data_IF_578834585290
#
_entry.id   IF_578834585290
#
_cell.length_a   1.000
_cell.length_b   1.000
_cell.length_c   1.000
_cell.angle_alpha   90.00
_cell.angle_beta   90.00
_cell.angle_gamma   90.00
#
_symmetry.space_group_name_H-M   'P 1'
#
loop_
_entity.id
_entity.type
_entity.pdbx_description
1 polymer ?
#
# COMPACT_ATOMS: atom_id res chain seq x y z
N UNK A 1 -27.63 -11.57 19.43
CA UNK A 1 -27.52 -13.32 18.16
C UNK A 1 -29.41 -13.95 18.60
N UNK A 2 -29.27 -14.53 17.24
CA UNK A 2 -30.70 -15.32 17.32
C UNK A 2 -30.33 -17.02 17.80
N UNK A 3 -31.02 -17.77 18.35
CA UNK A 3 -30.31 -18.95 18.77
C UNK A 3 -29.87 -19.54 17.93
N UNK A 4 -30.35 -19.56 16.51
CA UNK A 4 -30.20 -20.65 15.18
C UNK A 4 -28.40 -20.11 15.30
N UNK A 5 -28.32 -18.69 15.14
CA UNK A 5 -26.52 -18.22 14.84
C UNK A 5 -26.35 -18.80 15.90
N UNK A 6 -26.23 -19.13 17.58
CA UNK A 6 -25.51 -19.43 18.11
C UNK A 6 -24.92 -20.89 17.90
N UNK A 7 -26.24 -21.48 17.80
CA UNK A 7 -25.78 -23.00 17.46
C UNK A 7 -25.12 -22.95 16.19
N UNK A 8 -25.12 -22.47 15.18
CA UNK A 8 -23.97 -22.61 13.94
C UNK A 8 -22.91 -21.93 14.28
N UNK A 9 -22.20 -21.02 15.18
CA UNK A 9 -21.36 -20.89 15.75
C UNK A 9 -20.78 -21.99 16.68
N UNK A 10 -21.24 -22.52 17.79
CA UNK A 10 -21.18 -23.63 18.32
C UNK A 10 -20.45 -24.69 17.66
N UNK A 11 -21.00 -25.30 16.52
CA UNK A 11 -21.15 -26.27 15.55
C UNK A 11 -19.84 -25.96 14.89
N UNK A 12 -18.90 -24.93 14.94
CA UNK A 12 -17.34 -24.90 14.25
C UNK A 12 -16.43 -25.16 15.27
N UNK A 13 -17.14 -25.24 16.29
CA UNK A 13 -15.57 -25.46 17.40
C UNK A 13 -14.84 -24.53 17.87
N UNK A 14 -14.11 -24.82 19.13
CA UNK A 14 -12.91 -23.84 19.61
C UNK A 14 -11.83 -23.39 18.29
N UNK A 15 -11.45 -21.87 18.39
CA UNK A 15 -10.55 -21.98 17.12
C UNK A 15 -9.93 -20.74 17.75
N UNK A 16 -8.84 -20.11 17.01
CA UNK A 16 -8.49 -18.29 17.45
C UNK A 16 -9.77 -17.74 17.73
N UNK A 17 -10.27 -17.52 17.12
CA UNK A 17 -12.39 -16.52 17.38
C UNK A 17 -13.16 -16.75 17.84
N UNK A 18 -13.34 -18.13 18.43
CA UNK A 18 -13.75 -18.67 19.50
C UNK A 18 -13.38 -19.55 20.81
N UNK A 19 -14.02 -19.20 21.45
CA UNK A 19 -14.09 -20.23 22.99
C UNK A 19 -15.15 -20.67 23.49
N UNK A 20 -14.94 -21.46 24.15
CA UNK A 20 -16.41 -22.27 25.26
C UNK A 20 -15.65 -22.42 26.44
N UNK A 21 -16.71 -22.18 27.42
CA UNK A 21 -16.34 -22.10 28.73
C UNK A 21 -17.86 -23.23 29.30
N UNK A 22 -18.01 -24.00 29.93
CA UNK A 22 -19.50 -24.79 30.63
C UNK A 22 -19.97 -23.39 31.62
N UNK A 23 -18.78 -22.57 32.14
CA UNK A 23 -18.94 -22.03 33.73
C UNK A 23 -17.38 -20.92 33.75
N UNK A 24 -17.55 -19.89 34.51
CA UNK A 24 -16.39 -19.04 34.78
C UNK A 24 -16.42 -18.79 36.67
N UNK A 25 -15.47 -19.25 37.28
CA UNK A 25 -15.25 -19.36 38.76
C UNK A 25 -14.36 -18.32 38.89
N UNK A 26 -13.05 -17.95 37.83
CA UNK A 26 -12.14 -17.57 38.36
C UNK A 26 -12.30 -15.88 37.23
N UNK A 27 -12.36 -14.48 37.61
CA UNK A 27 -12.33 -13.75 36.77
C UNK A 27 -10.91 -13.77 36.25
N UNK A 28 -9.33 -14.18 36.43
CA UNK A 28 -8.55 -13.69 35.95
C UNK A 28 -8.00 -14.57 34.87
N UNK A 29 -8.81 -15.52 35.24
CA UNK A 29 -8.81 -16.62 34.28
C UNK A 29 -9.15 -16.05 32.98
N UNK A 30 -10.50 -15.60 33.15
CA UNK A 30 -11.07 -14.68 31.68
C UNK A 30 -10.72 -13.70 31.70
N UNK A 31 -9.84 -12.74 32.64
CA UNK A 31 -9.34 -11.71 32.12
C UNK A 31 -7.95 -12.17 30.92
N UNK A 32 -7.16 -13.36 31.04
CA UNK A 32 -6.25 -13.92 30.44
C UNK A 32 -6.70 -13.76 29.35
N UNK A 33 -7.89 -14.69 29.13
CA UNK A 33 -8.69 -14.81 27.62
C UNK A 33 -8.87 -13.76 27.09
N UNK A 34 -9.46 -13.29 27.69
CA UNK A 34 -9.74 -11.51 27.19
C UNK A 34 -8.74 -10.73 26.45
N UNK A 35 -7.31 -10.97 27.72
CA UNK A 35 -6.28 -10.40 26.99
C UNK A 35 -5.83 -11.09 25.98
N UNK A 36 -5.30 -12.56 25.97
CA UNK A 36 -5.15 -12.89 24.49
C UNK A 36 -6.24 -12.81 23.21
N UNK A 37 -7.44 -12.79 23.17
CA UNK A 37 -8.50 -11.99 22.23
C UNK A 37 -8.49 -10.87 21.92
N UNK A 38 -7.78 -9.63 22.69
CA UNK A 38 -7.27 -8.29 22.25
C UNK A 38 -6.58 -8.27 21.80
N UNK A 39 -5.38 -9.01 22.00
CA UNK A 39 -4.10 -8.80 21.54
C UNK A 39 -3.62 -9.84 19.88
N UNK A 40 -4.98 -10.43 19.96
CA UNK A 40 -4.52 -11.22 18.43
C UNK A 40 -5.53 -10.18 17.81
N UNK A 41 -6.47 -11.50 17.03
CA UNK A 41 -7.58 -10.85 16.33
C UNK A 41 -9.15 -10.28 16.80
N UNK A 42 -9.40 -10.12 18.02
CA UNK A 42 -10.33 -10.76 19.21
C UNK A 42 -11.07 -11.44 18.62
N UNK A 43 -12.35 -11.97 19.51
CA UNK A 43 -13.17 -13.47 19.54
C UNK A 43 -14.30 -13.26 20.49
N UNK A 44 -14.94 -14.03 19.85
CA UNK A 44 -16.27 -14.38 21.07
C UNK A 44 -15.79 -15.74 22.32
N UNK A 45 -15.98 -15.42 23.42
CA UNK A 45 -16.23 -16.63 24.85
C UNK A 45 -17.81 -16.57 24.91
N UNK A 46 -18.37 -18.13 24.75
CA UNK A 46 -19.20 -18.57 24.95
C UNK A 46 -19.17 -19.56 26.33
N UNK A 47 -19.74 -18.80 27.25
CA UNK A 47 -19.92 -18.86 28.58
C UNK A 47 -21.83 -19.82 28.69
N UNK A 48 -21.83 -20.92 29.01
CA UNK A 48 -22.78 -21.96 29.17
C UNK A 48 -22.47 -23.31 28.31
N UNK A 49 -21.44 -22.93 27.43
CA UNK A 49 -21.31 -24.14 26.45
C UNK A 49 -19.95 -24.62 27.22
N UNK A 50 -19.90 -25.74 27.10
CA UNK A 50 -19.06 -26.90 27.15
C UNK A 50 -18.13 -27.33 26.32
N UNK A 51 -16.72 -27.56 26.52
CA UNK A 51 -15.81 -27.55 25.53
C UNK A 51 -16.46 -28.55 23.73
N UNK A 52 -17.51 -30.07 24.64
CA UNK A 52 -17.67 -30.66 23.48
C UNK A 52 -18.61 -30.42 22.68
N UNK A 53 -19.38 -28.40 22.79
CA UNK A 53 -20.15 -28.18 22.38
C UNK A 53 -21.61 -28.16 22.99
N UNK A 54 -21.89 -29.28 23.82
CA UNK A 54 -22.76 -29.26 24.38
C UNK A 54 -23.42 -27.96 25.38
N UNK A 55 -24.60 -27.62 25.23
CA UNK A 55 -24.94 -26.59 25.67
C UNK A 55 -25.72 -26.60 26.99
N UNK A 56 -25.41 -26.57 28.34
CA UNK A 56 -25.84 -26.89 29.50
C UNK A 56 -26.85 -25.60 29.96
N UNK A 57 -25.88 -24.32 29.42
CA UNK A 57 -26.78 -23.35 29.93
C UNK A 57 -26.32 -23.09 31.42
N UNK A 58 -26.63 -21.27 31.50
CA UNK A 58 -26.18 -20.92 33.07
C UNK A 58 -27.78 -20.77 33.53
N UNK A 59 -27.81 -20.97 34.97
CA UNK A 59 -28.90 -19.84 35.53
C UNK A 59 -28.81 -18.30 35.25
N UNK A 60 -30.31 -17.92 36.01
CA UNK A 60 -29.92 -16.61 36.39
C UNK A 60 -29.15 -15.86 37.56
N UNK A 61 -28.69 -16.93 38.39
CA UNK A 61 -28.35 -16.36 39.51
C UNK A 61 -26.63 -16.20 38.78
N UNK A 62 -26.07 -17.53 37.92
CA UNK A 62 -24.84 -17.37 37.45
C UNK A 62 -24.96 -16.40 36.61
N UNK A 63 -25.83 -16.00 35.70
CA UNK A 63 -25.66 -14.72 35.01
C UNK A 63 -25.46 -13.68 35.20
N UNK A 64 -25.88 -13.21 36.64
CA UNK A 64 -25.67 -12.51 37.32
C UNK A 64 -24.41 -12.37 37.82
N UNK A 65 -23.80 -13.56 38.06
CA UNK A 65 -22.54 -13.54 39.05
C UNK A 65 -21.34 -13.49 37.47
N UNK A 66 -21.69 -14.21 36.77
CA UNK A 66 -21.06 -14.11 35.46
C UNK A 66 -20.28 -12.57 34.99
N UNK A 67 -21.56 -12.20 35.12
CA UNK A 67 -21.62 -10.58 34.19
C UNK A 67 -20.94 -9.14 35.36
N UNK A 68 -21.20 -9.72 36.60
CA UNK A 68 -19.78 -9.13 37.64
C UNK A 68 -18.12 -9.39 37.04
N UNK A 69 -18.00 -10.59 37.66
CA UNK A 69 -17.20 -11.05 36.35
C UNK A 69 -16.33 -11.10 35.29
N UNK A 70 -16.80 -10.72 34.56
CA UNK A 70 -16.84 -10.21 33.16
C UNK A 70 -16.50 -9.04 33.63
N UNK A 71 -17.47 -8.16 34.22
CA UNK A 71 -16.82 -6.21 34.25
C UNK A 71 -15.51 -6.31 34.69
N UNK A 72 -15.22 -7.03 36.57
CA UNK A 72 -14.26 -6.95 36.94
C UNK A 72 -12.96 -7.31 35.98
N UNK A 73 -12.99 -8.63 35.36
CA UNK A 73 -12.03 -8.60 34.32
C UNK A 73 -11.31 -7.89 33.70
N UNK A 74 -12.55 -7.04 32.76
CA UNK A 74 -12.35 -6.12 31.61
C UNK A 74 -11.67 -5.48 32.16
N UNK A 75 -12.06 -4.52 33.58
CA UNK A 75 -11.86 -3.12 34.16
C UNK A 75 -10.75 -3.08 34.60
N UNK A 76 -10.47 -4.26 35.58
CA UNK A 76 -9.78 -4.34 36.48
C UNK A 76 -8.68 -5.15 36.41
N UNK A 77 -8.87 -6.10 36.00
CA UNK A 77 -7.53 -7.58 35.61
C UNK A 77 -7.03 -7.68 34.68
N UNK A 78 -7.49 -6.90 33.51
CA UNK A 78 -6.77 -6.31 31.96
C UNK A 78 -6.16 -4.75 32.33
N UNK A 79 -4.88 -5.05 31.76
CA UNK A 79 -3.91 -3.26 31.84
C UNK A 79 -3.67 -3.59 30.46
N UNK A 80 -4.50 -2.31 29.46
CA UNK A 80 -5.51 -1.13 29.79
C UNK A 80 -6.87 -2.07 29.88
N UNK A 81 -7.43 -1.18 30.27
CA UNK A 81 -9.30 -2.16 30.54
C UNK A 81 -9.40 -2.25 28.93
N UNK A 82 -10.35 -3.00 28.95
CA UNK A 82 -11.08 -3.37 27.64
C UNK A 82 -12.39 -3.85 27.59
N UNK A 83 -13.00 -2.78 26.38
CA UNK A 83 -14.22 -2.42 26.07
C UNK A 83 -14.79 -3.39 25.57
N UNK A 84 -16.03 -4.98 26.40
CA UNK A 84 -16.64 -5.83 26.07
C UNK A 84 -18.07 -5.86 25.81
N UNK A 85 -18.24 -6.06 24.92
CA UNK A 85 -19.84 -6.31 24.76
C UNK A 85 -20.14 -8.06 25.25
N UNK A 86 -21.66 -7.89 25.76
CA UNK A 86 -22.28 -9.20 26.13
C UNK A 86 -23.26 -9.17 25.69
N UNK A 87 -23.87 -10.83 25.17
CA UNK A 87 -25.24 -10.81 24.79
C UNK A 87 -25.73 -11.78 25.41
N UNK A 88 -26.95 -11.75 25.89
CA UNK A 88 -27.59 -13.17 26.95
C UNK A 88 -28.45 -14.03 25.34
N UNK A 89 -28.69 -15.41 25.63
CA UNK A 89 -29.23 -15.89 24.26
C UNK A 89 -29.64 -17.25 25.47
N UNK A 90 -31.26 -16.99 25.36
CA UNK A 90 -32.14 -17.94 26.03
C UNK A 90 -32.14 -19.17 25.45
N UNK A 91 -32.02 -20.07 26.14
CA UNK A 91 -32.32 -21.27 25.42
C UNK A 91 -33.61 -21.93 25.39
N UNK A 92 -34.05 -23.54 24.45
CA UNK A 92 -35.12 -23.87 24.97
C UNK A 92 -35.61 -24.18 26.26
N UNK A 93 -34.65 -24.90 27.69
CA UNK A 93 -34.86 -25.18 28.39
C UNK A 93 -34.95 -24.14 29.39
N UNK A 94 -34.84 -22.61 28.77
CA UNK A 94 -35.12 -21.77 30.13
C UNK A 94 -33.90 -21.14 30.61
N UNK A 95 -32.51 -21.85 29.87
CA UNK A 95 -31.04 -21.72 30.38
C UNK A 95 -30.64 -20.78 29.80
N UNK A 96 -29.22 -19.64 29.92
CA UNK A 96 -29.27 -18.90 29.24
C UNK A 96 -27.36 -19.16 29.03
N UNK A 97 -27.25 -18.73 27.56
CA UNK A 97 -25.54 -18.66 27.43
C UNK A 97 -25.31 -17.12 27.13
N UNK A 98 -24.20 -17.06 27.63
CA UNK A 98 -23.60 -15.44 27.54
C UNK A 98 -22.57 -15.76 26.14
N UNK A 99 -22.80 -14.74 25.35
CA UNK A 99 -21.93 -14.50 24.09
C UNK A 99 -20.94 -13.31 24.59
N UNK A 100 -19.81 -13.36 24.84
CA UNK A 100 -18.69 -12.48 25.26
C UNK A 100 -18.08 -12.04 23.97
N UNK A 101 -18.11 -10.85 23.64
CA UNK A 101 -16.94 -10.57 22.43
C UNK A 101 -16.33 -9.48 22.95
N UNK A 102 -14.98 -9.94 22.55
CA UNK A 102 -13.95 -9.46 22.90
C UNK A 102 -13.19 -8.93 21.39
N UNK A 103 -12.99 -7.26 21.30
CA UNK A 103 -13.01 -6.85 19.97
C UNK A 103 -11.43 -7.12 19.93
N UNK A 104 -10.43 -6.80 19.12
CA UNK A 104 -9.69 -6.38 18.37
C UNK A 104 -9.09 -5.25 19.05
N UNK A 105 -8.07 -5.40 19.60
CA UNK A 105 -7.26 -4.10 20.86
C UNK A 105 -6.62 -3.58 19.86
N UNK A 106 -7.24 -1.90 20.19
CA UNK A 106 -6.26 -0.75 19.32
C UNK A 106 -4.86 -0.44 20.48
N UNK A 107 -4.87 -0.96 21.81
CA UNK A 107 -3.99 0.17 22.26
C UNK A 107 -2.77 -1.35 23.08
N UNK A 108 -2.43 -2.14 22.07
CA UNK A 108 -1.77 -3.33 22.66
C UNK A 108 -0.26 -2.90 23.25
N UNK A 109 0.28 -4.04 23.88
CA UNK A 109 -0.28 -4.98 24.44
C UNK A 109 -0.87 -4.69 25.51
N UNK A 110 -2.21 -5.66 25.66
CA UNK A 110 -2.64 -5.88 27.07
C UNK A 110 -1.59 -6.67 27.80
N UNK A 111 -2.13 -6.51 29.08
CA UNK A 111 -1.53 -7.57 29.92
C UNK A 111 -2.57 -7.88 30.58
N UNK A 112 -2.24 -8.80 31.76
CA UNK A 112 -2.89 -9.40 32.71
C UNK A 112 -2.65 -8.84 34.04
N UNK A 113 -3.31 -9.16 35.05
CA UNK A 113 -2.97 -8.58 36.43
C UNK A 113 -1.83 -8.60 36.71
N UNK A 114 -0.78 -9.68 36.21
CA UNK A 114 0.54 -10.38 36.82
C UNK A 114 1.18 -9.60 35.74
N UNK A 115 0.94 -8.65 34.71
CA UNK A 115 1.81 -7.82 33.62
C UNK A 115 2.22 -8.92 32.21
N UNK A 116 1.64 -10.31 32.44
CA UNK A 116 1.77 -11.60 31.30
C UNK A 116 1.09 -10.67 29.96
N UNK A 117 1.56 -10.83 29.12
CA UNK A 117 0.97 -10.97 27.56
C UNK A 117 0.28 -12.23 27.13
N UNK A 118 -0.38 -12.49 26.78
CA UNK A 118 -1.29 -13.68 26.03
C UNK A 118 -1.62 -13.63 24.84
N UNK A 119 -1.52 -14.36 23.58
CA UNK A 119 -1.52 -14.35 22.64
C UNK A 119 -2.93 -15.61 22.29
N UNK A 120 -3.75 -15.85 21.37
CA UNK A 120 -4.29 -16.64 20.91
C UNK A 120 -3.65 -17.63 20.34
N UNK A 121 -3.22 -18.96 19.97
CA UNK A 121 -2.21 -19.86 19.31
C UNK A 121 -3.84 -21.26 19.60
N UNK A 122 -4.38 -20.99 18.06
CA UNK A 122 -5.62 -21.82 17.60
C UNK A 122 -6.70 -21.36 19.06
N UNK A 123 -6.91 -22.76 19.50
CA UNK A 123 -7.77 -22.93 20.59
C UNK A 123 -7.79 -22.31 21.80
N UNK A 124 -6.40 -22.27 21.96
CA UNK A 124 -5.35 -22.17 23.52
C UNK A 124 -5.12 -21.08 23.42
N UNK A 125 -4.33 -19.83 24.29
CA UNK A 125 -3.50 -19.40 24.63
C UNK A 125 -1.65 -19.59 25.20
N UNK A 126 -1.12 -19.03 24.46
CA UNK A 126 0.38 -18.59 25.20
C UNK A 126 1.04 -17.28 25.49
N UNK A 127 1.81 -17.67 26.64
CA UNK A 127 2.76 -16.23 26.59
C UNK A 127 3.03 -15.49 25.86
N UNK A 128 3.83 -14.55 25.34
CA UNK A 128 4.78 -13.67 24.86
C UNK A 128 6.04 -13.97 25.51
N UNK A 129 6.84 -14.40 25.32
CA UNK A 129 8.33 -14.97 25.52
C UNK A 129 9.23 -14.46 24.94
N UNK A 130 9.27 -14.02 23.71
CA UNK A 130 10.56 -13.15 22.75
C UNK A 130 10.64 -11.52 22.99
N UNK A 131 11.52 -11.47 22.71
CA UNK A 131 12.00 -9.88 22.71
C UNK A 131 11.38 -9.52 21.11
N UNK A 132 11.48 -10.51 20.21
CA UNK A 132 11.32 -9.99 18.91
C UNK A 132 9.60 -9.79 19.14
N UNK A 133 9.04 -10.81 19.63
CA UNK A 133 7.64 -10.64 19.53
C UNK A 133 7.26 -9.75 20.21
N UNK A 134 7.95 -8.96 21.56
CA UNK A 134 6.99 -7.94 22.28
C UNK A 134 7.45 -6.90 21.04
N UNK A 135 8.97 -6.76 20.76
CA UNK A 135 8.75 -5.48 20.22
C UNK A 135 7.85 -5.69 18.68
N UNK A 136 7.25 -6.19 18.29
CA UNK A 136 6.30 -6.75 17.25
C UNK A 136 5.10 -5.73 17.65
N UNK A 137 4.71 -6.55 18.90
CA UNK A 137 3.53 -5.63 19.64
C UNK A 137 3.82 -4.19 19.51
N UNK A 138 4.58 -3.67 20.01
CA UNK A 138 4.93 -2.28 20.40
C UNK A 138 4.97 -1.42 18.84
N UNK A 139 5.29 -2.13 18.05
CA UNK A 139 5.43 -1.42 16.60
C UNK A 139 4.14 -1.59 15.79
N UNK A 140 3.78 -2.63 16.28
CA UNK A 140 2.03 -2.54 15.78
C UNK A 140 0.81 -1.48 16.23
N UNK A 141 1.39 -1.28 17.66
CA UNK A 141 0.81 0.45 18.68
C UNK A 141 1.28 1.58 17.79
N UNK A 142 2.55 1.65 17.04
CA UNK A 142 3.06 2.96 17.07
C UNK A 142 3.55 3.25 17.97
N UNK A 143 3.84 2.70 19.01
CA UNK A 143 4.38 2.96 20.53
C UNK A 143 5.98 2.89 20.28
N UNK A 144 6.37 1.86 18.98
CA UNK A 144 8.10 1.87 18.41
C UNK A 144 7.98 1.38 17.28
N UNK A 145 9.29 2.08 16.70
CA UNK A 145 9.29 2.55 15.59
C UNK A 145 11.24 1.95 15.21
N UNK A 146 11.09 1.18 14.27
CA UNK A 146 12.43 0.25 13.96
C UNK A 146 13.28 1.54 13.61
N UNK A 147 12.70 2.81 12.92
CA UNK A 147 14.28 3.84 12.31
C UNK A 147 14.94 4.57 13.54
N UNK A 148 14.37 4.22 14.66
CA UNK A 148 14.65 4.98 15.91
C UNK A 148 15.59 4.12 16.87
N UNK A 149 15.83 2.97 16.17
CA UNK A 149 16.32 2.12 17.32
C UNK A 149 17.81 2.39 17.28
N UNK A 150 18.67 2.73 18.06
CA UNK A 150 20.35 2.70 18.17
C UNK A 150 21.02 1.64 17.64
N UNK A 151 22.14 2.07 17.23
CA UNK A 151 22.80 1.10 15.74
C UNK A 151 24.60 1.27 16.33
N UNK A 152 25.25 0.94 15.99
CA UNK A 152 27.00 0.18 16.29
C UNK A 152 27.82 1.88 15.23
N UNK A 153 27.03 2.41 15.07
CA UNK A 153 27.29 3.43 13.89
C UNK A 153 27.86 4.74 14.71
N UNK A 154 28.96 5.37 15.31
CA UNK A 154 29.16 6.91 15.92
C UNK A 154 29.15 7.55 14.62
N UNK A 155 29.15 8.98 15.24
CA UNK A 155 28.45 10.17 14.22
C UNK A 155 29.82 9.85 12.90
N UNK A 156 31.10 9.69 13.20
CA UNK A 156 32.10 9.93 12.31
C UNK A 156 31.88 8.95 11.62
N UNK A 157 30.59 7.82 11.05
CA UNK A 157 30.01 7.22 10.08
C UNK A 157 29.14 7.87 8.92
N UNK A 158 29.05 8.97 9.39
CA UNK A 158 27.95 10.28 9.00
C UNK A 158 28.61 10.79 7.59
N UNK A 159 28.18 10.69 6.25
CA UNK A 159 28.78 11.16 5.10
C UNK A 159 28.42 13.09 5.68
N UNK A 160 29.57 13.52 6.04
CA UNK A 160 29.79 15.26 6.06
C UNK A 160 29.37 15.46 5.09
N UNK A 161 29.61 15.48 3.64
CA UNK A 161 29.91 16.28 2.36
C UNK A 161 27.72 16.24 2.15
N UNK A 162 27.51 14.52 1.98
CA UNK A 162 26.00 14.46 2.11
C UNK A 162 24.96 15.25 3.06
N UNK A 163 25.51 15.45 4.49
CA UNK A 163 25.11 16.30 5.60
C UNK A 163 24.75 17.73 5.64
N UNK A 164 25.72 17.40 4.94
CA UNK A 164 26.08 19.38 4.58
C UNK A 164 25.24 19.91 3.81
N UNK A 165 25.46 19.14 2.62
CA UNK A 165 24.33 19.56 1.44
C UNK A 165 22.73 19.50 1.41
N UNK A 166 22.81 18.43 2.65
CA UNK A 166 20.88 18.62 3.14
C UNK A 166 20.57 19.24 3.51
N UNK A 167 21.52 19.82 5.16
CA UNK A 167 21.40 21.41 5.54
C UNK A 167 20.92 23.01 4.81
N UNK A 168 22.23 22.83 4.06
CA UNK A 168 22.28 23.63 3.10
C UNK A 168 21.14 23.81 2.39
N UNK A 169 20.50 22.75 1.69
CA UNK A 169 19.70 23.00 0.40
C UNK A 169 18.46 23.05 1.18
N UNK A 170 18.13 22.15 2.28
CA UNK A 170 16.53 21.72 2.96
C UNK A 170 16.15 22.48 4.18
N UNK A 171 17.09 22.87 5.44
CA UNK A 171 17.27 23.23 6.12
C UNK A 171 17.86 24.81 6.15
N UNK A 172 18.10 25.29 5.34
CA UNK A 172 19.05 26.59 5.08
C UNK A 172 20.12 26.91 6.28
N UNK A 173 20.19 25.71 6.99
CA UNK A 173 21.56 26.11 7.81
C UNK A 173 22.97 25.43 7.67
N UNK A 174 24.04 26.54 8.02
CA UNK A 174 25.23 26.33 7.68
C UNK A 174 25.67 24.58 8.65
N UNK A 175 27.23 24.22 7.93
CA UNK A 175 27.39 22.67 8.57
C UNK A 175 27.89 23.21 9.97
N UNK A 176 27.40 22.36 11.13
CA UNK A 176 28.43 22.64 12.52
C UNK A 176 30.15 22.80 12.40
N UNK A 177 30.86 23.74 13.06
CA UNK A 177 31.85 23.66 12.85
C UNK A 177 32.85 22.60 14.32
N UNK A 178 31.67 22.17 15.27
CA UNK A 178 32.96 21.40 16.32
C UNK A 178 31.63 20.20 16.32
N UNK A 179 32.14 18.96 16.77
CA UNK A 179 32.10 17.74 16.95
C UNK A 179 30.56 17.91 17.65
N UNK A 180 30.81 18.23 18.64
CA UNK A 180 29.80 18.43 19.80
C UNK A 180 28.15 18.97 18.99
N UNK A 181 28.62 20.37 18.81
CA UNK A 181 26.82 20.64 18.01
C UNK A 181 26.77 20.32 16.96
N UNK A 182 27.60 19.47 15.91
CA UNK A 182 27.19 18.06 15.14
C UNK A 182 26.34 17.16 15.58
N UNK A 183 26.75 16.47 16.79
CA UNK A 183 26.10 15.55 17.57
C UNK A 183 25.01 16.08 18.48
N UNK A 184 25.11 17.32 19.41
CA UNK A 184 23.72 18.06 19.48
C UNK A 184 22.49 18.38 18.25
N UNK A 185 22.84 18.77 17.01
CA UNK A 185 22.57 18.61 16.03
C UNK A 185 21.60 17.21 15.54
N UNK A 186 22.30 16.44 15.40
CA UNK A 186 22.23 14.92 14.89
C UNK A 186 21.16 14.67 15.76
N UNK A 187 20.96 14.87 17.39
CA UNK A 187 20.06 14.61 18.44
C UNK A 187 18.66 15.33 18.30
N UNK A 188 19.26 16.64 17.60
CA UNK A 188 17.43 17.47 17.69
C UNK A 188 16.67 17.12 16.47
N UNK A 189 17.42 16.67 15.53
CA UNK A 189 16.81 15.93 14.23
C UNK A 189 16.44 14.40 14.34
N UNK A 190 16.84 14.10 15.13
CA UNK A 190 15.99 12.70 15.57
C UNK A 190 16.74 11.48 14.88
N UNK A 191 18.05 11.54 14.40
CA UNK A 191 19.05 10.65 13.88
C UNK A 191 20.15 10.30 14.57
N UNK A 192 20.54 10.67 15.66
CA UNK A 192 21.68 10.00 16.72
C UNK A 192 20.68 9.91 18.06
N UNK A 193 20.94 8.77 18.56
CA UNK A 193 20.60 8.82 19.95
C UNK A 193 20.96 9.45 21.46
N UNK A 194 21.10 9.80 22.65
CA UNK A 194 21.51 10.46 23.57
C UNK A 194 23.32 10.28 23.91
N UNK A 195 23.30 9.09 23.35
CA UNK A 195 24.53 8.32 23.85
C UNK A 195 25.50 9.14 22.44
N UNK A 196 25.23 9.65 21.62
CA UNK A 196 25.84 10.37 20.36
C UNK A 196 25.91 9.10 19.24
N UNK A 197 25.45 8.24 19.18
CA UNK A 197 24.97 6.78 18.17
C UNK A 197 24.28 7.07 17.15
N UNK A 198 24.49 7.52 16.06
CA UNK A 198 23.53 6.92 15.02
C UNK A 198 22.62 6.26 15.19
N UNK A 199 21.06 6.41 15.46
CA UNK A 199 20.04 5.50 14.94
C UNK A 199 20.16 4.93 13.72
N UNK A 200 18.84 4.20 13.79
CA UNK A 200 18.67 3.17 12.40
C UNK A 200 18.51 4.34 11.12
N UNK A 201 17.48 5.54 11.21
CA UNK A 201 17.63 6.86 10.54
C UNK A 201 18.88 6.97 9.56
N UNK A 202 19.35 7.72 10.68
CA UNK A 202 20.94 8.44 10.82
C UNK A 202 21.66 7.59 9.78
N UNK A 203 21.65 6.29 9.88
CA UNK A 203 22.58 5.83 9.09
C UNK A 203 21.92 5.18 8.01
N UNK A 204 20.86 4.95 7.54
CA UNK A 204 19.77 4.83 6.39
C UNK A 204 20.13 6.20 5.79
N UNK A 205 19.81 6.98 5.74
CA UNK A 205 20.17 8.28 5.33
C UNK A 205 21.47 9.17 5.26
N UNK A 206 22.51 9.00 5.95
CA UNK A 206 23.21 9.87 6.05
C UNK A 206 24.52 9.06 6.08
N UNK A 207 24.85 7.50 6.68
CA UNK A 207 26.13 7.13 6.86
C UNK A 207 26.70 7.25 5.37
N UNK A 208 28.29 7.26 5.44
CA UNK A 208 29.02 6.53 4.15
C UNK A 208 28.36 5.58 3.41
N UNK A 209 28.64 4.55 4.32
CA UNK A 209 28.14 3.11 3.99
C UNK A 209 27.47 2.10 4.96
N UNK A 210 26.03 2.44 4.82
CA UNK A 210 24.96 2.13 5.77
C UNK A 210 25.06 0.37 5.41
N UNK A 211 25.57 -0.33 4.42
CA UNK A 211 25.69 -1.90 4.13
C UNK A 211 26.93 -2.33 5.19
N UNK A 212 27.69 -1.72 5.93
CA UNK A 212 28.98 -2.19 6.52
C UNK A 212 28.29 -2.28 8.22
N UNK A 213 27.12 -1.48 8.37
CA UNK A 213 26.36 -1.39 9.33
C UNK A 213 25.43 -2.15 9.68
N UNK A 214 24.58 -2.00 8.32
CA UNK A 214 23.27 -2.72 8.29
C UNK A 214 23.17 -3.74 6.99
N UNK A 215 24.55 -4.34 6.84
CA UNK A 215 24.43 -5.11 5.41
C UNK A 215 23.26 -5.85 4.95
N UNK A 216 21.78 -6.36 5.57
CA UNK A 216 20.51 -6.84 5.07
C UNK A 216 19.55 -5.74 4.24
N UNK A 217 20.26 -4.37 4.56
CA UNK A 217 18.97 -3.47 4.27
C UNK A 217 19.93 -2.66 2.71
N UNK A 218 19.57 -3.69 1.95
CA UNK A 218 20.12 -3.55 0.49
C UNK A 218 18.60 -3.40 -0.76
N UNK A 219 18.94 -3.57 -2.10
CA UNK A 219 17.91 -3.68 -3.09
C UNK A 219 18.42 -4.70 -4.12
N UNK A 220 17.98 -5.99 -4.02
CA UNK A 220 18.85 -7.38 -5.21
C UNK A 220 17.49 -7.29 -6.22
N UNK A 221 18.34 -6.84 -7.90
CA UNK A 221 17.53 -6.94 -8.72
C UNK A 221 17.96 -7.76 -9.63
N UNK A 222 16.79 -8.32 -10.18
CA UNK A 222 17.01 -9.34 -11.22
C UNK A 222 16.44 -8.96 -12.20
N UNK A 223 16.86 -9.40 -13.58
CA UNK A 223 16.06 -9.81 -14.44
C UNK A 223 15.84 -11.31 -15.57
N UNK A 224 14.92 -12.20 -15.17
CA UNK A 224 14.98 -13.35 -15.30
C UNK A 224 14.48 -13.34 -16.82
N UNK A 225 14.60 -14.38 -17.84
CA UNK A 225 14.13 -14.67 -18.94
C UNK A 225 12.62 -15.42 -18.80
N UNK A 226 11.57 -14.83 -19.91
CA UNK A 226 10.52 -15.62 -19.74
C UNK A 226 9.63 -14.84 -18.34
N UNK A 227 9.00 -15.35 -17.78
CA UNK A 227 7.85 -15.27 -16.93
C UNK A 227 8.19 -15.71 -15.49
N UNK A 228 9.28 -16.71 -15.46
CA UNK A 228 9.46 -17.93 -14.52
C UNK A 228 10.66 -17.11 -13.28
N UNK A 229 11.01 -17.73 -12.56
CA UNK A 229 12.00 -17.64 -11.63
C UNK A 229 13.16 -18.86 -11.70
N UNK A 230 14.37 -18.29 -12.49
CA UNK A 230 15.05 -19.48 -12.64
C UNK A 230 16.65 -19.28 -11.76
N UNK A 231 16.77 -20.70 -11.58
CA UNK A 231 18.01 -20.92 -10.74
C UNK A 231 19.19 -20.19 -11.03
N UNK A 232 19.51 -20.60 -12.15
CA UNK A 232 20.81 -19.99 -13.22
C UNK A 232 20.98 -19.53 -13.97
N UNK A 233 19.89 -18.93 -14.53
CA UNK A 233 19.83 -18.15 -16.19
C UNK A 233 19.09 -16.58 -15.52
N UNK A 234 19.94 -15.45 -15.72
CA UNK A 234 19.20 -14.36 -15.90
C UNK A 234 20.19 -13.40 -17.27
N UNK A 235 19.03 -12.28 -17.18
CA UNK A 235 19.74 -11.37 -18.43
C UNK A 235 20.49 -10.38 -17.80
N UNK A 236 20.23 -9.71 -16.46
CA UNK A 236 20.45 -8.88 -15.68
C UNK A 236 20.61 -9.20 -14.40
N UNK A 237 21.51 -8.61 -13.76
CA UNK A 237 21.30 -9.11 -12.13
C UNK A 237 22.34 -7.17 -11.36
N UNK A 238 21.85 -6.91 -10.56
CA UNK A 238 22.41 -5.99 -9.72
C UNK A 238 21.80 -5.60 -8.39
N UNK A 239 23.31 -5.99 -7.31
CA UNK A 239 22.67 -5.24 -5.87
C UNK A 239 22.75 -3.98 -5.58
N UNK A 240 21.93 -3.30 -4.99
CA UNK A 240 22.61 -2.12 -4.73
C UNK A 240 22.67 -1.76 -3.30
N UNK A 241 23.57 -1.19 -2.89
CA UNK A 241 24.00 -0.90 -1.70
C UNK A 241 24.08 0.61 -1.12
N UNK A 242 24.13 1.24 0.17
CA UNK A 242 24.79 3.01 0.03
C UNK A 242 23.26 3.07 0.91
N UNK A 243 23.21 4.66 1.21
CA UNK A 243 21.75 5.24 1.64
C UNK A 243 20.50 5.04 0.91
N UNK A 244 19.29 5.53 1.28
CA UNK A 244 18.43 5.48 0.67
C UNK A 244 18.18 6.00 -0.41
N UNK A 245 18.79 7.38 -1.22
CA UNK A 245 18.95 7.71 -2.25
C UNK A 245 19.29 6.93 -3.24
N UNK A 246 20.25 6.48 -2.66
CA UNK A 246 21.19 5.83 -3.94
C UNK A 246 20.58 4.46 -4.24
N UNK A 247 20.02 3.85 -3.06
CA UNK A 247 18.96 2.48 -3.41
C UNK A 247 17.84 2.67 -4.24
N UNK A 248 17.23 3.65 -4.12
CA UNK A 248 16.29 4.23 -4.85
C UNK A 248 16.90 4.78 -6.27
N UNK A 249 17.60 5.46 -6.58
CA UNK A 249 17.96 5.72 -7.74
C UNK A 249 18.51 4.38 -8.88
N UNK A 250 19.26 3.65 -8.09
CA UNK A 250 20.09 2.61 -8.39
C UNK A 250 18.83 1.57 -8.83
N UNK A 251 17.65 1.02 -8.32
CA UNK A 251 17.01 0.06 -8.13
C UNK A 251 15.88 1.21 -9.73
N UNK A 252 15.35 2.34 -9.66
CA UNK A 252 14.62 2.71 -10.51
C UNK A 252 15.56 2.56 -11.89
N UNK A 253 17.12 3.10 -12.16
CA UNK A 253 17.48 3.06 -13.16
C UNK A 253 17.64 1.39 -13.78
N UNK A 254 17.75 0.11 -12.77
CA UNK A 254 17.63 -0.67 -13.08
C UNK A 254 16.01 -1.29 -13.96
N UNK A 255 14.84 -0.60 -13.43
CA UNK A 255 13.47 -0.95 -13.62
C UNK A 255 13.99 -0.44 -15.33
N UNK A 256 14.01 1.41 -15.42
CA UNK A 256 14.14 2.13 -16.62
C UNK A 256 14.61 1.45 -17.70
N UNK A 257 15.87 1.02 -17.51
CA UNK A 257 16.97 0.05 -18.41
C UNK A 257 16.29 -1.32 -18.74
N UNK A 258 15.78 -1.95 -18.53
CA UNK A 258 14.68 -3.17 -18.28
C UNK A 258 13.23 -3.21 -19.20
N UNK A 259 13.03 -1.96 -19.28
CA UNK A 259 11.60 -1.84 -19.85
C UNK A 259 11.71 -1.54 -21.26
N UNK A 260 10.62 -1.99 -21.98
CA UNK A 260 10.77 -1.73 -23.68
C UNK A 260 10.41 -0.25 -23.83
N UNK A 261 11.20 0.14 -24.94
CA UNK A 261 10.67 1.72 -25.30
C UNK A 261 10.25 1.43 -27.04
N UNK A 262 9.11 2.12 -26.31
CA UNK A 262 8.05 2.64 -27.28
C UNK A 262 7.84 3.83 -28.18
N UNK A 263 8.35 3.61 -29.80
CA UNK A 263 8.68 5.01 -30.37
C UNK A 263 7.18 5.63 -30.18
N UNK A 264 5.91 5.51 -29.84
CA UNK A 264 4.93 5.89 -29.99
C UNK A 264 4.21 7.24 -31.25
N UNK A 265 5.14 6.33 -32.51
CA UNK A 265 4.63 7.64 -33.74
C UNK A 265 5.61 8.53 -33.87
N UNK A 266 6.00 8.55 -32.74
CA UNK A 266 7.43 9.97 -33.28
C UNK A 266 8.87 9.84 -34.06
N UNK A 267 8.98 10.53 -34.61
CA UNK A 267 10.01 10.68 -35.90
C UNK A 267 11.37 9.45 -35.31
N UNK A 268 11.69 8.88 -36.62
CA UNK A 268 12.44 7.92 -36.52
C UNK A 268 14.10 7.95 -35.49
N UNK A 269 14.21 9.55 -35.13
CA UNK A 269 15.77 9.81 -34.50
C UNK A 269 14.60 10.53 -33.19
N UNK A 270 13.70 10.24 -32.85
CA UNK A 270 12.72 10.46 -31.25
C UNK A 270 13.28 9.11 -30.94
N UNK A 271 14.06 9.40 -28.94
CA UNK A 271 14.23 8.36 -28.37
C UNK A 271 12.88 8.07 -27.78
N UNK A 272 12.69 6.49 -27.50
CA UNK A 272 11.72 6.13 -27.58
C UNK A 272 11.29 6.21 -26.06
N UNK A 273 9.78 6.10 -25.44
CA UNK A 273 9.32 6.10 -24.52
C UNK A 273 9.38 4.94 -23.46
N UNK A 274 8.97 4.75 -21.97
CA UNK A 274 9.39 3.60 -21.75
C UNK A 274 7.82 3.21 -21.71
N UNK A 275 7.77 1.87 -21.71
CA UNK A 275 6.12 1.52 -22.19
C UNK A 275 5.71 1.61 -20.84
N UNK A 276 5.68 1.76 -19.43
CA UNK A 276 5.35 1.99 -18.52
C UNK A 276 5.73 3.49 -17.96
N UNK A 277 4.89 4.18 -17.04
CA UNK A 277 5.19 5.67 -16.53
C UNK A 277 6.38 5.22 -15.62
N UNK A 278 8.00 6.47 -16.08
CA UNK A 278 8.32 6.09 -14.71
C UNK A 278 8.10 6.58 -13.10
N UNK A 279 7.00 7.54 -13.24
CA UNK A 279 6.88 7.76 -11.95
C UNK A 279 5.79 6.66 -11.28
N UNK A 280 5.16 5.62 -11.82
CA UNK A 280 4.87 4.31 -11.44
C UNK A 280 5.86 3.24 -10.02
N UNK A 281 6.94 3.48 -10.81
CA UNK A 281 7.94 2.77 -10.56
C UNK A 281 8.91 3.86 -9.05
N UNK A 282 9.23 5.29 -9.51
CA UNK A 282 9.39 6.08 -8.41
C UNK A 282 8.32 5.88 -6.84
N UNK A 283 7.09 5.90 -7.26
CA UNK A 283 6.11 5.76 -6.33
C UNK A 283 6.39 4.26 -5.40
N UNK A 284 6.24 3.34 -6.20
CA UNK A 284 6.27 1.76 -5.83
C UNK A 284 7.33 1.78 -4.95
N UNK A 285 8.71 1.79 -5.55
CA UNK A 285 10.19 1.92 -5.11
C UNK A 285 10.45 2.69 -3.50
N UNK A 286 9.92 3.98 -3.69
CA UNK A 286 10.08 4.69 -2.32
C UNK A 286 8.97 4.10 -1.38
N UNK A 287 7.49 3.76 -1.82
CA UNK A 287 7.00 3.44 -0.52
C UNK A 287 7.75 1.73 0.24
N UNK A 288 8.45 1.11 -1.03
CA UNK A 288 8.92 -0.06 -1.12
C UNK A 288 10.13 -0.01 0.29
N UNK A 289 10.97 1.34 0.06
CA UNK A 289 11.94 1.73 0.85
C UNK A 289 11.64 2.16 2.11
N UNK A 290 10.54 3.21 2.09
CA UNK A 290 10.59 3.89 3.27
C UNK A 290 9.32 3.11 4.20
N UNK A 291 8.93 2.02 3.80
CA UNK A 291 7.30 1.37 4.79
C UNK A 291 7.60 0.14 5.01
N UNK A 292 8.89 -0.37 4.57
CA UNK A 292 9.34 -1.89 4.70
C UNK A 292 9.49 -2.02 6.39
N UNK A 293 9.91 -2.99 6.58
CA UNK A 293 9.78 -3.31 7.88
C UNK A 293 11.17 -3.86 8.48
N UNK A 294 11.97 -3.07 8.94
CA UNK A 294 13.41 -2.60 9.34
C UNK A 294 13.96 -3.75 10.58
N UNK A 295 12.58 -4.30 10.96
CA UNK A 295 12.58 -5.48 11.56
C UNK A 295 13.13 -7.06 11.18
N UNK A 296 12.95 -6.58 10.06
CA UNK A 296 12.96 -8.54 9.48
C UNK A 296 14.17 -8.63 8.35
N UNK A 297 14.79 -9.03 8.72
CA UNK A 297 16.25 -8.65 8.15
C UNK A 297 16.61 -9.91 6.71
N UNK A 298 16.28 -9.15 5.89
CA UNK A 298 15.77 -9.57 4.15
C UNK A 298 15.69 -8.09 3.19
N UNK A 299 16.88 -8.20 2.33
CA UNK A 299 16.79 -7.53 1.42
C UNK A 299 15.14 -7.54 0.74
N UNK A 300 15.49 -5.88 0.08
CA UNK A 300 14.10 -5.72 -0.89
C UNK A 300 14.42 -6.32 -2.46
N UNK A 301 13.81 -7.19 -2.81
CA UNK A 301 13.56 -7.68 -3.95
C UNK A 301 13.23 -7.03 -5.50
N UNK A 302 13.68 -6.90 -6.44
CA UNK A 302 13.14 -6.42 -7.51
C UNK A 302 13.47 -7.23 -8.84
N UNK A 303 12.15 -8.10 -9.23
CA UNK A 303 12.21 -8.63 -10.34
C UNK A 303 11.72 -8.78 -11.37
N UNK A 304 12.43 -8.82 -12.49
CA UNK A 304 12.02 -8.33 -13.78
C UNK A 304 11.47 -8.98 -14.40
N UNK A 305 10.41 -9.56 -15.00
CA UNK A 305 9.82 -10.72 -16.19
C UNK A 305 9.34 -10.24 -17.72
N UNK A 306 9.32 -10.76 -18.32
CA UNK A 306 8.64 -10.51 -19.98
C UNK A 306 7.37 -9.63 -19.71
N UNK A 307 6.63 -10.51 -18.61
CA UNK A 307 5.43 -9.91 -18.91
C UNK A 307 4.93 -9.40 -17.16
N UNK A 308 5.81 -8.62 -16.18
CA UNK A 308 5.19 -8.38 -15.11
C UNK A 308 6.65 -7.80 -14.50
N UNK A 309 6.73 -7.24 -13.56
CA UNK A 309 7.95 -6.31 -12.73
C UNK A 309 7.26 -6.44 -11.31
N UNK A 310 7.97 -7.78 -10.40
CA UNK A 310 7.89 -7.53 -8.87
C UNK A 310 8.76 -6.71 -8.34
N UNK A 311 8.02 -5.87 -6.90
CA UNK A 311 8.86 -5.43 -5.62
C UNK A 311 8.26 -5.81 -4.44
N UNK A 312 9.26 -6.74 -4.15
CA UNK A 312 9.09 -7.92 -2.62
C UNK A 312 9.71 -6.85 -1.66
N UNK A 313 8.50 -6.27 -1.08
CA UNK A 313 9.54 -5.83 0.64
C UNK A 313 9.55 -6.38 2.00
N UNK A 314 10.25 -6.66 2.48
CA UNK A 314 10.37 -6.79 3.76
C UNK A 314 8.90 -6.48 4.73
N UNK A 315 8.19 -7.36 5.55
CA UNK A 315 7.24 -6.87 6.08
C UNK A 315 5.84 -6.84 5.52
N UNK A 316 4.54 -7.20 6.44
CA UNK A 316 3.49 -7.39 5.44
C UNK A 316 2.42 -5.92 6.18
N UNK A 317 1.40 -5.47 5.43
CA UNK A 317 1.17 -4.27 5.70
C UNK A 317 0.29 -3.77 7.18
N UNK A 318 0.75 -2.89 8.42
CA UNK A 318 1.31 -2.23 9.15
C UNK A 318 -0.64 -2.13 9.54
N UNK A 319 -1.02 -2.84 11.24
CA UNK A 319 -2.15 -2.38 11.58
C UNK A 319 -3.18 -3.13 10.79
N UNK A 320 -4.21 -2.24 10.90
CA UNK A 320 -5.47 -2.25 10.28
C UNK A 320 -5.66 -1.83 8.59
N UNK A 321 -4.63 -1.77 7.65
CA UNK A 321 -4.49 -1.43 6.51
C UNK A 321 -4.50 -2.83 6.20
N UNK A 322 -5.02 -2.56 4.79
CA UNK A 322 -5.66 -3.95 3.61
C UNK A 322 -5.46 -3.21 2.93
N UNK A 323 -4.71 -4.27 1.33
CA UNK A 323 -4.74 -4.08 -0.06
C UNK A 323 -5.65 -3.19 -0.49
N UNK A 324 -7.17 -3.35 -0.05
CA UNK A 324 -8.40 -2.81 -0.40
C UNK A 324 -7.81 -1.06 -0.29
N UNK A 325 -7.69 -0.94 1.27
CA UNK A 325 -7.39 0.03 2.07
C UNK A 325 -6.26 1.18 1.36
N UNK A 326 -4.97 0.58 1.30
CA UNK A 326 -3.78 1.06 0.38
C UNK A 326 -4.90 2.08 -1.32
N UNK A 327 -5.20 1.10 -1.64
CA UNK A 327 -5.74 1.54 -3.33
C UNK A 327 -6.67 2.18 -2.99
N UNK A 328 -7.75 2.64 -1.63
CA UNK A 328 -8.52 3.64 -1.47
C UNK A 328 -7.81 5.26 -1.09
N UNK A 329 -6.06 4.78 -0.88
CA UNK A 329 -5.10 6.00 -0.38
C UNK A 329 -4.71 6.06 1.20
N UNK A 330 -5.61 5.02 1.95
CA UNK A 330 -5.38 5.06 2.64
C UNK A 330 -3.67 4.34 3.30
N UNK A 331 -3.08 5.50 4.20
CA UNK A 331 -1.43 4.98 4.79
C UNK A 331 -1.52 5.20 6.41
N UNK A 332 -0.46 3.97 6.31
CA UNK A 332 -0.19 3.94 8.28
C UNK A 332 1.54 3.98 8.16
N UNK A 333 2.40 5.02 8.53
CA UNK A 333 3.42 4.71 8.84
C UNK A 333 4.38 4.23 9.72
N UNK A 334 4.90 3.50 9.22
CA UNK A 334 6.45 2.27 10.35
C UNK A 334 7.39 2.82 10.81
N UNK A 335 8.01 3.98 9.50
CA UNK A 335 9.50 4.91 9.97
C UNK A 335 9.35 6.03 9.90
N UNK A 336 8.49 6.66 10.57
CA UNK A 336 8.63 8.22 10.82
C UNK A 336 9.42 8.79 10.67
N UNK A 337 10.69 8.53 11.09
CA UNK A 337 11.75 9.29 10.61
C UNK A 337 12.02 9.26 9.06
N UNK A 338 12.23 8.11 8.49
CA UNK A 338 12.63 8.22 7.15
C UNK A 338 11.56 9.25 6.51
N UNK A 339 10.24 8.50 6.48
CA UNK A 339 8.93 9.40 6.03
C UNK A 339 9.17 11.06 5.82
N UNK A 340 9.53 11.73 7.49
CA UNK A 340 9.93 12.78 7.44
C UNK A 340 11.19 13.29 6.89
N UNK A 341 11.97 13.06 6.50
CA UNK A 341 13.15 13.38 6.07
C UNK A 341 12.77 13.31 4.29
N UNK A 342 12.29 12.08 3.89
CA UNK A 342 11.99 11.89 2.17
C UNK A 342 11.38 12.58 2.21
N UNK A 343 10.40 12.82 2.79
CA UNK A 343 9.24 14.06 2.44
C UNK A 343 9.79 15.60 2.27
N UNK A 344 10.66 15.60 2.59
CA UNK A 344 11.51 17.41 2.57
C UNK A 344 12.28 16.79 1.64
N UNK A 345 12.15 16.40 0.67
CA UNK A 345 12.76 16.45 -0.61
C UNK A 345 14.16 15.58 -1.22
N UNK A 346 14.56 14.30 -0.35
CA UNK A 346 15.55 13.15 -0.46
C UNK A 346 15.29 12.80 -1.42
N UNK A 347 13.50 12.18 -1.59
CA UNK A 347 12.90 11.21 -2.76
C UNK A 347 12.23 11.77 -3.29
N UNK A 348 10.99 11.17 -4.71
CA UNK A 348 9.98 11.97 -4.79
C UNK A 348 9.26 11.61 -4.59
N UNK A 349 8.76 11.89 -3.05
CA UNK A 349 7.61 11.48 -2.34
C UNK A 349 7.04 12.55 -1.60
N UNK A 350 5.57 12.68 -1.38
CA UNK A 350 5.01 13.76 -0.69
C UNK A 350 4.45 13.49 0.26
N UNK A 351 4.19 11.80 1.31
CA UNK A 351 3.86 11.85 2.37
C UNK A 351 2.13 11.75 2.66
N UNK A 352 1.19 12.31 1.69
CA UNK A 352 0.14 12.50 1.62
C UNK A 352 -0.96 10.93 1.41
N UNK A 353 0.01 9.64 1.51
CA UNK A 353 -1.25 8.68 1.58
C UNK A 353 -1.59 8.54 -0.43
N UNK A 354 -1.44 9.44 -1.02
CA UNK A 354 -1.96 9.17 -2.50
C UNK A 354 -1.18 8.90 -3.41
N UNK A 355 -0.15 8.21 -3.11
CA UNK A 355 0.94 7.79 -3.82
C UNK A 355 0.50 6.12 -4.74
N UNK A 356 0.17 5.26 -3.79
CA UNK A 356 -0.69 4.61 -4.69
C UNK A 356 -1.65 4.52 -5.31
N UNK A 357 -2.81 5.14 -5.40
CA UNK A 357 -3.24 6.06 -5.84
C UNK A 357 -3.27 6.50 -7.29
N UNK A 358 -2.31 7.02 -7.69
CA UNK A 358 -1.56 7.70 -8.87
C UNK A 358 -0.61 7.12 -9.10
N UNK A 359 -0.40 5.95 -8.78
CA UNK A 359 0.40 5.01 -9.68
C UNK A 359 -0.51 4.08 -10.37
N UNK A 360 -1.64 3.57 -9.76
CA UNK A 360 -3.06 3.15 -10.35
C UNK A 360 -3.78 3.81 -11.64
N UNK A 361 -3.46 4.90 -11.24
CA UNK A 361 -4.34 6.39 -11.85
C UNK A 361 -3.36 6.02 -13.44
N UNK A 362 -2.03 5.92 -13.36
CA UNK A 362 -1.20 6.24 -14.26
C UNK A 362 -1.17 4.70 -15.20
N UNK A 363 -1.13 3.78 -14.50
CA UNK A 363 -1.35 2.14 -14.56
C UNK A 363 -1.92 1.56 -13.58
N UNK A 364 -3.18 1.04 -14.62
CA UNK A 364 -3.83 0.50 -13.33
C UNK A 364 -3.83 -0.78 -13.48
N UNK A 365 -2.80 -2.01 -14.29
CA UNK A 365 -2.40 -2.77 -14.42
C UNK A 365 -1.14 -3.30 -13.25
N UNK A 366 -1.55 -2.86 -11.78
CA UNK A 366 -0.92 -3.22 -10.15
C UNK A 366 -1.94 -3.98 -9.42
N UNK A 367 -1.31 -5.11 -9.08
CA UNK A 367 -1.82 -6.06 -8.01
C UNK A 367 -0.92 -5.73 -7.00
N UNK A 368 -1.46 -5.77 -5.73
CA UNK A 368 -0.59 -6.03 -4.47
C UNK A 368 -1.17 -7.49 -3.70
N UNK A 369 -0.30 -8.14 -2.87
CA UNK A 369 -0.50 -9.03 -2.13
C UNK A 369 0.31 -8.92 -0.79
N UNK A 370 -0.57 -9.10 0.21
CA UNK A 370 0.34 -9.02 1.52
C UNK A 370 0.31 -10.20 2.03
N UNK A 371 1.59 -11.00 2.13
CA UNK A 371 2.06 -11.82 2.61
C UNK A 371 1.98 -12.13 4.14
N UNK A 372 1.10 -12.58 5.01
CA UNK A 372 1.01 -11.81 6.40
C UNK A 372 2.45 -13.45 7.21
N UNK A 373 2.02 -14.83 6.20
CA UNK A 373 2.84 -15.64 6.85
C UNK A 373 4.51 -15.61 6.09
N UNK A 374 4.34 -15.26 5.04
CA UNK A 374 6.04 -15.12 4.88
C UNK A 374 6.06 -13.57 5.04
N UNK A 375 5.62 -12.91 5.88
CA UNK A 375 5.95 -11.51 6.14
C UNK A 375 6.66 -10.47 5.02
N UNK A 376 5.89 -10.66 4.18
CA UNK A 376 5.89 -9.71 2.75
C UNK A 376 5.15 -9.21 2.21
N UNK A 377 5.62 -8.18 1.70
CA UNK A 377 4.69 -7.14 0.83
C UNK A 377 5.21 -7.01 -0.76
N UNK A 378 4.21 -7.42 -1.44
CA UNK A 378 4.55 -7.63 -3.09
C UNK A 378 3.68 -6.72 -3.98
N UNK A 379 4.10 -5.64 -4.61
CA UNK A 379 3.76 -5.15 -5.36
C UNK A 379 3.75 -5.38 -6.95
N UNK A 380 3.36 -5.52 -7.55
CA UNK A 380 3.03 -6.68 -8.86
C UNK A 380 2.90 -5.83 -10.35
N UNK A 381 3.58 -4.74 -10.76
CA UNK A 381 3.65 -4.34 -12.16
C UNK A 381 3.26 -5.20 -13.55
N UNK A 382 2.13 -5.60 -14.35
CA UNK A 382 1.80 -6.28 -14.94
C UNK A 382 2.28 -5.50 -16.68
N UNK A 383 2.92 -6.11 -17.08
CA UNK A 383 3.97 -5.24 -18.80
C UNK A 383 2.37 -5.95 -19.31
N UNK A 384 2.57 -4.94 -20.88
CA UNK A 384 1.44 -5.34 -21.71
C UNK A 384 2.12 -6.00 -22.77
N UNK A 385 1.62 -7.37 -23.69
CA UNK A 385 2.44 -7.94 -24.38
C UNK A 385 2.96 -6.76 -25.31
N UNK A 386 4.26 -7.36 -26.20
CA UNK A 386 5.11 -6.24 -27.22
C UNK A 386 4.27 -6.02 -27.87
N UNK A 387 3.24 -7.18 -28.62
CA UNK A 387 2.47 -7.00 -29.70
C UNK A 387 1.26 -5.98 -29.85
N UNK A 388 0.70 -5.62 -28.35
CA UNK A 388 -0.44 -4.48 -28.34
C UNK A 388 0.50 -3.29 -27.61
N UNK A 389 2.16 -2.94 -27.83
CA UNK A 389 2.63 -1.77 -27.58
C UNK A 389 2.27 -1.23 -28.53
N UNK A 390 2.59 -1.72 -30.10
CA UNK A 390 2.47 -1.28 -30.77
C UNK A 390 1.33 -0.33 -31.18
N UNK A 391 0.21 -0.70 -30.78
CA UNK A 391 -1.60 -0.48 -30.80
C UNK A 391 -1.44 0.23 -30.35
N UNK A 392 -1.36 0.59 -29.18
CA UNK A 392 -1.80 1.40 -28.23
C UNK A 392 -1.46 3.00 -28.46
N UNK A 393 -0.45 3.22 -29.41
CA UNK A 393 0.06 4.56 -29.67
C UNK A 393 -0.89 4.59 -31.73
N UNK A 394 -1.61 3.84 -32.20
CA UNK A 394 -2.03 3.83 -33.51
C UNK A 394 -3.09 4.72 -33.47
N UNK A 395 -4.32 4.29 -32.52
CA UNK A 395 -5.17 4.87 -31.66
C UNK A 395 -5.57 5.40 -30.37
N UNK A 396 -4.55 5.91 -29.44
CA UNK A 396 -5.11 6.25 -28.61
C UNK A 396 -4.62 7.79 -28.58
N UNK A 397 -4.98 8.62 -29.18
CA UNK A 397 -5.83 10.30 -28.52
C UNK A 397 -6.82 9.56 -27.95
N UNK A 398 -6.64 9.13 -26.29
CA UNK A 398 -7.86 9.63 -25.52
C UNK A 398 -8.56 10.70 -25.81
N UNK A 399 -9.54 11.13 -26.57
CA UNK A 399 -10.46 11.65 -26.05
C UNK A 399 -10.96 11.52 -24.63
N UNK A 400 -10.75 12.09 -23.71
CA UNK A 400 -12.01 11.99 -22.61
C UNK A 400 -13.14 11.87 -22.67
N UNK A 401 -14.22 11.32 -22.74
CA UNK A 401 -15.68 11.13 -22.95
C UNK A 401 -16.27 12.73 -22.16
N UNK A 402 -15.98 13.29 -23.18
CA UNK A 402 -16.95 14.77 -23.38
C UNK A 402 -17.49 14.78 -24.28
N UNK A 403 -18.72 14.72 -23.99
CA UNK A 403 -19.80 14.26 -25.02
C UNK A 403 -19.56 14.72 -26.44
N UNK A 404 -19.23 14.15 -27.83
CA UNK A 404 -19.04 15.15 -28.66
C UNK A 404 -19.62 16.09 -29.26
N UNK A 405 -20.69 16.03 -28.75
CA UNK A 405 -21.95 17.33 -28.52
C UNK A 405 -21.80 18.52 -28.21
N UNK A 406 -20.86 18.98 -27.22
CA UNK A 406 -20.69 19.84 -26.21
C UNK A 406 -19.36 20.86 -27.17
N UNK A 407 -18.72 20.13 -28.00
CA UNK A 407 -17.67 21.25 -28.25
C UNK A 407 -17.67 21.73 -29.98
N UNK A 408 -18.86 20.86 -30.46
CA UNK A 408 -18.96 21.71 -32.11
C UNK A 408 -19.62 22.67 -32.31
N UNK A 409 -19.42 24.06 -33.23
CA UNK A 409 -19.93 24.93 -33.18
C UNK A 409 -21.07 24.58 -34.09
N UNK A 410 -22.33 25.54 -34.08
CA UNK A 410 -23.89 25.12 -34.69
C UNK A 410 -23.68 24.95 -36.10
N UNK A 411 -22.51 25.74 -36.75
CA UNK A 411 -22.26 25.79 -38.05
C UNK A 411 -21.57 24.27 -38.47
N UNK A 412 -20.74 23.44 -37.68
CA UNK A 412 -20.00 22.48 -37.72
C UNK A 412 -21.66 21.35 -37.56
N UNK A 413 -22.25 21.26 -36.71
CA UNK A 413 -23.45 20.59 -36.29
C UNK A 413 -23.93 20.28 -37.85
N UNK A 414 -24.66 21.53 -38.56
CA UNK A 414 -25.43 21.64 -39.69
C UNK A 414 -24.81 20.98 -40.65
N UNK A 415 -23.27 21.30 -40.50
CA UNK A 415 -22.21 20.52 -42.10
C UNK A 415 -22.30 19.51 -42.18
N UNK A 416 -22.24 18.86 -40.77
CA UNK A 416 -22.13 17.37 -40.38
C UNK A 416 -23.70 16.22 -40.94
N UNK A 417 -25.00 17.25 -40.49
CA UNK A 417 -26.35 16.42 -41.10
C UNK A 417 -26.29 16.92 -42.16
N UNK A 418 -26.26 17.90 -43.06
CA UNK A 418 -26.04 18.11 -44.61
C UNK A 418 -25.28 16.91 -45.11
N UNK A 419 -23.54 16.56 -44.62
CA UNK A 419 -23.08 15.56 -45.35
C UNK A 419 -23.69 14.36 -44.86
N UNK A 420 -24.06 13.92 -43.86
CA UNK A 420 -25.32 12.49 -43.66
C UNK A 420 -26.12 12.30 -44.56
N UNK A 421 -27.00 13.46 -45.25
CA UNK A 421 -27.89 13.40 -45.50
C UNK A 421 -27.83 13.66 -47.62
N UNK A 422 -26.02 13.59 -48.18
CA UNK A 422 -25.37 13.89 -49.04
C UNK A 422 -24.31 13.53 -48.84
N UNK A 423 -23.49 12.36 -48.92
CA UNK A 423 -22.16 12.22 -48.48
C UNK A 423 -21.63 12.72 -49.85
N UNK A 424 -21.77 13.03 -50.99
CA UNK A 424 -21.24 13.41 -52.60
C UNK A 424 -21.43 14.81 -52.54
N UNK A 425 -22.24 16.14 -51.26
CA UNK A 425 -22.00 17.50 -51.41
C UNK A 425 -21.01 17.89 -51.74
N UNK A 426 -20.72 18.99 -52.67
CA UNK A 426 -19.37 20.00 -52.64
C UNK A 426 -19.16 20.85 -51.64
N UNK A 427 -18.67 21.15 -52.02
CA UNK A 427 -18.07 22.68 -50.90
C UNK A 427 -19.03 23.92 -51.51
N UNK A 428 -19.05 24.00 -52.69
CA UNK A 428 -20.17 25.04 -53.31
C UNK A 428 -21.62 24.83 -52.74
N UNK A 429 -22.41 23.73 -52.89
CA UNK A 429 -23.67 23.19 -52.37
C UNK A 429 -23.66 23.65 -50.72
N UNK A 430 -22.56 23.32 -50.20
CA UNK A 430 -22.74 23.09 -48.56
C UNK A 430 -22.51 24.66 -47.97
N UNK A 431 -21.75 25.48 -49.02
CA UNK A 431 -21.55 27.17 -48.99
C UNK A 431 -23.35 27.60 -49.34
N UNK A 432 -23.98 26.53 -50.24
CA UNK A 432 -25.41 27.50 -50.61
C UNK A 432 -26.35 27.04 -49.57
N UNK A 433 -26.12 25.48 -48.89
CA UNK A 433 -27.26 25.29 -47.62
C UNK A 433 -27.37 26.07 -46.44
N UNK A 434 -25.28 26.59 -46.54
CA UNK A 434 -25.06 27.18 -44.84
C UNK A 434 -25.83 28.42 -44.67
N UNK A 435 -25.85 29.29 -46.12
CA UNK A 435 -25.83 30.72 -46.45
C UNK A 435 -24.38 31.29 -46.32
N UNK A 436 -23.19 30.37 -46.00
CA UNK A 436 -21.92 31.08 -45.56
C UNK A 436 -21.19 31.21 -46.82
N UNK A 437 -20.04 31.62 -47.04
CA UNK A 437 -18.80 32.35 -47.98
C UNK A 437 -18.27 30.61 -48.11
N UNK A 438 -17.64 30.45 -48.88
CA UNK A 438 -17.06 28.56 -49.27
C UNK A 438 -16.07 28.42 -48.48
N UNK A 439 -15.20 29.86 -48.36
CA UNK A 439 -14.03 29.70 -47.42
C UNK A 439 -14.31 29.61 -46.05
N UNK A 440 -15.34 29.65 -45.47
CA UNK A 440 -15.53 29.58 -44.02
C UNK A 440 -16.21 27.95 -44.08
N UNK A 441 -16.53 27.66 -44.89
CA UNK A 441 -17.52 26.18 -44.92
C UNK A 441 -16.09 25.36 -45.15
N UNK A 442 -15.11 25.67 -46.12
CA UNK A 442 -13.83 24.89 -46.37
C UNK A 442 -12.83 24.92 -44.39
N UNK A 443 -12.97 26.02 -43.99
CA UNK A 443 -12.03 26.22 -42.34
C UNK A 443 -12.89 25.11 -41.80
N UNK A 444 -14.10 25.22 -41.36
CA UNK A 444 -14.86 24.48 -40.49
C UNK A 444 -15.00 23.25 -41.31
N UNK A 445 -14.61 22.17 -42.61
CA UNK A 445 -14.65 21.27 -42.62
C UNK A 445 -13.47 21.06 -42.54
N UNK A 446 -12.14 21.62 -42.66
CA UNK A 446 -11.16 21.32 -42.14
C UNK A 446 -10.69 20.98 -40.87
N UNK A 447 -11.17 21.92 -39.76
CA UNK A 447 -10.98 21.58 -38.39
C UNK A 447 -12.18 20.05 -37.94
N UNK A 448 -13.26 19.93 -38.78
CA UNK A 448 -13.78 18.50 -38.33
C UNK A 448 -13.00 17.17 -39.37
N UNK A 449 -11.89 17.98 -40.32
CA UNK A 449 -10.86 16.44 -41.27
C UNK A 449 -9.72 16.49 -39.64
N UNK A 450 -9.39 17.64 -38.99
CA UNK A 450 -8.62 17.71 -38.45
C UNK A 450 -8.64 16.76 -37.26
N UNK A 451 -10.03 16.95 -36.75
CA UNK A 451 -10.25 16.23 -35.06
C UNK A 451 -10.97 14.57 -35.82
N UNK A 452 -11.06 14.64 -36.87
CA UNK A 452 -11.10 13.36 -37.10
C UNK A 452 -12.18 12.70 -37.25
N UNK A 453 -13.55 13.79 -37.21
CA UNK A 453 -14.73 13.80 -37.58
C UNK A 453 -15.60 13.53 -38.52
N UNK A 454 -14.67 13.72 -39.68
CA UNK A 454 -14.96 13.60 -41.18
C UNK A 454 -14.09 13.17 -41.77
N UNK A 455 -13.93 12.05 -42.51
CA UNK A 455 -13.62 11.97 -43.71
C UNK A 455 -13.66 11.94 -44.86
N UNK A 456 -12.80 12.56 -46.30
CA UNK A 456 -12.79 11.92 -47.39
C UNK A 456 -12.33 10.74 -48.47
N UNK A 457 -13.06 9.74 -48.95
CA UNK A 457 -12.96 9.05 -49.16
C UNK A 457 -12.84 8.92 -50.85
N UNK A 458 -11.59 8.75 -51.85
CA UNK A 458 -11.76 8.47 -53.33
C UNK A 458 -11.02 10.01 -53.40
N UNK A 459 -11.45 10.60 -54.79
CA UNK A 459 -10.63 11.48 -55.49
C UNK A 459 -11.38 12.95 -55.46
N UNK A 460 -10.61 13.94 -55.73
CA UNK A 460 -11.38 14.99 -55.53
C UNK A 460 -12.42 15.53 -56.60
N UNK A 461 -12.93 14.64 -57.33
CA UNK A 461 -14.19 14.46 -58.49
C UNK A 461 -15.19 13.71 -57.96
N UNK A 462 -14.79 12.55 -57.74
CA UNK A 462 -15.78 11.53 -57.63
C UNK A 462 -15.66 10.88 -56.23
N UNK A 463 -14.76 11.58 -55.12
CA UNK A 463 -14.94 10.78 -53.75
C UNK A 463 -15.90 11.51 -52.95
N UNK A 464 -16.39 10.76 -51.97
CA UNK A 464 -17.40 10.80 -50.69
C UNK A 464 -17.03 11.08 -49.74
N UNK A 465 -18.12 11.87 -49.05
CA UNK A 465 -18.05 12.29 -47.48
C UNK A 465 -17.94 11.25 -46.56
N UNK A 466 -16.83 10.56 -45.52
CA UNK A 466 -17.36 9.70 -44.54
C UNK A 466 -17.39 10.53 -42.89
N UNK A 467 -18.62 10.64 -42.21
CA UNK A 467 -18.67 10.90 -41.03
C UNK A 467 -17.95 9.63 -39.86
N UNK A 468 -17.15 10.18 -38.83
CA UNK A 468 -17.11 8.91 -38.28
C UNK A 468 -17.16 9.08 -36.73
N UNK A 469 -18.38 8.17 -36.82
CA UNK A 469 -18.57 8.28 -35.32
C UNK A 469 -17.85 7.79 -34.38
#
# INVERSE_FOLDING_TARGET
MILQSLFSQIALGEDSSRQFKADVKNAESLASEMAAFANTGGGAIFIGVADDGTTPGLSGQDVARINQLISNGASQLVRSPLAVQTENVALANGRIVIVLTVPKGIDKPYFDKNGVIWLKAGADKRRVNSKEELRRLFQFTNQFHADELPTKASIDKLDKLRFRDFLRDVHKQEYPDSPDELTRLLQNMNLATDDGWLNLAGVLLFAEQPEWIVPQFVVKAIRYPGNKIHATDYLDTEDFSGPLPKLFEGALAFVMRNLHKVQAGRGVNAPGTPEIPEAVFEELLVNALVHRDYLVSAPIRLFVFDNRIEIISPGHLPNNLTVEKIRAGNSNIRNPILVSYVAKGLLPYHGLGSGIKRALEKWPAIDFADDHDGCLFTATVHRKPVGELDLVDKGAIKVQDVPLKASLSALQVQLLDFIRSNRTVSYDELADMTQKDRTTVMRNIGKLKDAGILRRVGSKKTGHWEVIE
#
